data_IF_579464222852
#
_entry.id   IF_579464222852
#
_cell.length_a   1.000
_cell.length_b   1.000
_cell.length_c   1.000
_cell.angle_alpha   90.00
_cell.angle_beta   90.00
_cell.angle_gamma   90.00
#
_symmetry.space_group_name_H-M   'P 1'
#
loop_
_entity.id
_entity.type
_entity.pdbx_description
1 polymer ?
#
# COMPACT_ATOMS: atom_id res chain seq x y z
N UNK A 1 71.20 -57.28 19.91
CA UNK A 1 69.58 -56.57 19.91
C UNK A 1 69.82 -55.54 19.39
N UNK A 2 68.80 -56.01 18.54
CA UNK A 2 68.09 -54.99 17.31
C UNK A 2 69.09 -53.60 16.60
N UNK A 3 68.80 -54.23 15.10
CA UNK A 3 69.08 -53.29 14.32
C UNK A 3 68.03 -53.35 13.77
N UNK A 4 66.94 -52.29 14.20
CA UNK A 4 65.36 -52.45 13.16
C UNK A 4 65.67 -51.37 12.04
N UNK A 5 66.49 -51.71 10.65
CA UNK A 5 66.05 -50.89 9.67
C UNK A 5 65.02 -50.40 9.48
N UNK A 6 64.50 -49.19 9.47
CA UNK A 6 63.22 -48.76 9.28
C UNK A 6 63.54 -48.24 7.42
N UNK A 7 62.66 -48.69 7.10
CA UNK A 7 62.88 -48.62 5.59
C UNK A 7 62.37 -47.32 5.22
N UNK A 8 63.36 -46.60 4.63
CA UNK A 8 63.30 -44.86 4.45
C UNK A 8 61.83 -45.20 3.33
N UNK A 9 61.98 -46.15 2.23
CA UNK A 9 60.57 -46.06 1.42
C UNK A 9 59.32 -46.39 1.65
N UNK A 10 59.36 -46.89 2.85
CA UNK A 10 58.07 -47.16 3.75
C UNK A 10 57.72 -45.75 4.49
N UNK A 11 58.60 -45.11 4.97
CA UNK A 11 58.55 -43.73 5.25
C UNK A 11 58.26 -42.58 4.78
N UNK A 12 58.74 -41.90 3.19
CA UNK A 12 58.41 -41.59 2.69
C UNK A 12 57.20 -41.85 1.88
N UNK A 13 56.76 -43.26 1.47
CA UNK A 13 55.26 -43.88 0.90
C UNK A 13 54.07 -43.52 2.31
N UNK A 14 54.74 -43.16 3.18
CA UNK A 14 53.42 -42.57 4.52
C UNK A 14 53.49 -41.43 4.44
N UNK A 15 54.63 -40.57 4.47
CA UNK A 15 54.44 -39.11 4.30
C UNK A 15 53.52 -38.64 3.03
N UNK A 16 53.92 -39.01 1.88
CA UNK A 16 53.21 -38.74 0.65
C UNK A 16 51.97 -39.20 0.26
N UNK A 17 51.71 -40.40 1.42
CA UNK A 17 50.30 -40.42 1.45
C UNK A 17 49.28 -39.74 2.51
N UNK A 18 49.93 -39.26 3.43
CA UNK A 18 49.56 -38.58 4.47
C UNK A 18 49.45 -37.06 3.76
N UNK A 19 50.57 -36.59 2.87
CA UNK A 19 50.05 -35.14 2.05
C UNK A 19 48.88 -35.17 1.21
N UNK A 20 48.77 -36.27 0.46
CA UNK A 20 47.92 -36.69 -0.27
C UNK A 20 46.45 -36.73 0.31
N UNK A 21 46.63 -36.78 1.52
CA UNK A 21 45.23 -37.03 2.42
C UNK A 21 44.96 -35.96 2.83
N UNK A 22 45.89 -35.07 2.92
CA UNK A 22 45.89 -33.36 3.70
C UNK A 22 45.64 -32.77 2.81
N UNK A 23 45.64 -32.60 1.41
CA UNK A 23 45.26 -32.24 0.04
C UNK A 23 44.17 -32.53 -0.73
N UNK A 24 43.71 -33.45 -0.20
CA UNK A 24 42.22 -34.18 -0.63
C UNK A 24 41.51 -33.69 0.58
N UNK A 25 41.63 -33.61 1.65
CA UNK A 25 40.77 -33.09 2.38
C UNK A 25 40.97 -31.45 2.89
N UNK A 26 41.61 -31.14 2.61
CA UNK A 26 41.92 -29.30 2.40
C UNK A 26 40.88 -29.27 0.88
N UNK A 27 40.61 -29.56 -0.10
CA UNK A 27 40.17 -29.79 -1.51
C UNK A 27 39.14 -29.73 -1.13
N UNK A 28 38.32 -30.82 -0.26
CA UNK A 28 36.97 -31.21 0.16
C UNK A 28 36.34 -29.83 1.15
N UNK A 29 37.31 -29.75 2.34
CA UNK A 29 36.65 -28.69 2.70
C UNK A 29 36.40 -27.34 2.07
N UNK A 30 37.60 -27.38 1.22
CA UNK A 30 37.00 -25.58 0.12
C UNK A 30 35.65 -25.97 -0.74
N UNK A 31 35.71 -27.24 -1.04
CA UNK A 31 34.46 -27.24 -2.17
C UNK A 31 33.60 -27.12 -1.55
N UNK A 32 33.38 -27.82 0.35
CA UNK A 32 31.99 -27.47 0.88
C UNK A 32 31.85 -26.07 1.08
N UNK A 33 33.11 -25.11 1.48
CA UNK A 33 33.00 -24.07 1.77
C UNK A 33 32.35 -23.28 0.52
N UNK A 34 32.45 -23.15 -0.93
CA UNK A 34 32.15 -22.77 -1.75
C UNK A 34 30.46 -23.46 -1.99
N UNK A 35 30.16 -24.18 -1.69
CA UNK A 35 28.83 -25.23 -1.95
C UNK A 35 27.97 -24.49 -1.18
N UNK A 36 28.53 -24.30 0.54
CA UNK A 36 27.62 -23.55 1.32
C UNK A 36 28.14 -22.07 1.56
N UNK A 37 29.03 -21.43 0.85
CA UNK A 37 28.30 -20.21 0.15
C UNK A 37 27.00 -19.33 -0.33
N UNK A 38 26.42 -19.35 0.83
CA UNK A 38 25.08 -18.88 0.28
C UNK A 38 26.03 -17.27 0.05
N UNK A 39 25.80 -17.10 -1.22
CA UNK A 39 25.64 -15.48 -1.38
C UNK A 39 24.54 -14.81 -0.71
N UNK A 40 24.17 -14.91 0.52
CA UNK A 40 23.45 -13.48 1.42
C UNK A 40 23.76 -12.19 1.27
N UNK A 41 23.99 -11.94 0.04
CA UNK A 41 24.05 -10.46 -0.28
C UNK A 41 22.63 -9.76 0.30
N UNK A 42 22.78 -8.91 1.54
CA UNK A 42 22.10 -8.58 2.31
C UNK A 42 20.84 -7.55 1.36
N UNK A 43 20.14 -7.79 0.99
CA UNK A 43 19.03 -6.95 0.28
C UNK A 43 18.62 -5.83 0.47
N UNK A 44 18.72 -5.23 0.75
CA UNK A 44 19.04 -3.41 1.22
C UNK A 44 17.06 -2.92 0.47
N UNK A 45 16.81 -2.52 1.31
CA UNK A 45 15.61 -1.88 0.72
C UNK A 45 16.30 0.28 1.05
N UNK A 46 16.01 0.52 -0.46
CA UNK A 46 16.65 1.70 -0.59
C UNK A 46 15.57 2.76 -1.10
N UNK A 47 14.72 2.33 -1.91
CA UNK A 47 13.52 3.64 -1.72
C UNK A 47 12.37 2.68 -1.49
N UNK A 48 11.32 3.16 -1.13
CA UNK A 48 9.58 2.70 -1.24
C UNK A 48 8.82 4.07 -2.16
N UNK A 49 7.22 3.52 -2.89
CA UNK A 49 6.41 4.20 -3.29
C UNK A 49 5.32 3.67 -2.42
N UNK A 50 4.59 4.09 -1.75
CA UNK A 50 3.36 3.64 -1.01
C UNK A 50 2.03 4.25 -1.55
N UNK A 51 1.18 3.84 -2.29
CA UNK A 51 -0.18 4.59 -2.21
C UNK A 51 -1.18 3.54 -1.55
N UNK A 52 -1.93 4.77 -1.09
CA UNK A 52 -3.04 4.03 -0.24
C UNK A 52 -4.51 4.49 -0.73
N UNK A 53 -5.92 4.25 -0.33
CA UNK A 53 -6.85 4.87 -0.25
C UNK A 53 -6.91 5.37 0.85
N UNK A 54 -7.98 6.68 1.21
CA UNK A 54 -8.42 7.50 2.24
C UNK A 54 -9.20 6.21 3.28
N UNK A 55 -9.21 6.89 4.54
CA UNK A 55 -9.93 5.94 5.55
C UNK A 55 -11.50 5.65 4.99
N UNK A 56 -12.05 5.06 5.98
CA UNK A 56 -13.38 4.94 5.92
C UNK A 56 -14.32 6.67 6.55
N UNK A 57 -15.19 6.89 5.23
CA UNK A 57 -15.79 7.88 5.05
C UNK A 57 -17.86 8.21 5.03
N UNK A 58 -18.00 9.20 5.19
CA UNK A 58 -19.42 9.65 4.98
C UNK A 58 -19.87 9.13 3.79
N UNK A 59 -21.17 8.44 3.24
CA UNK A 59 -21.34 8.42 1.79
C UNK A 59 -21.35 9.97 0.90
N UNK A 60 -21.38 9.52 -0.32
CA UNK A 60 -20.67 10.99 -1.60
C UNK A 60 -22.06 11.35 -1.79
N UNK A 61 -23.05 10.26 -1.58
CA UNK A 61 -24.67 11.45 -2.00
C UNK A 61 -25.87 10.29 -1.12
N UNK A 62 -26.99 10.43 -0.96
CA UNK A 62 -27.76 9.90 0.06
C UNK A 62 -28.68 9.56 -0.50
N UNK A 63 -29.94 8.84 -0.28
CA UNK A 63 -31.39 8.35 -1.40
C UNK A 63 -32.42 9.23 -0.67
N UNK A 64 -32.81 9.81 -1.89
CA UNK A 64 -33.81 10.86 -1.98
C UNK A 64 -34.66 11.04 -1.10
N UNK A 65 -35.53 9.83 -0.80
CA UNK A 65 -36.48 8.94 0.06
C UNK A 65 -35.74 9.43 1.23
N UNK A 66 -35.12 9.29 2.16
CA UNK A 66 -34.30 9.45 3.34
C UNK A 66 -33.27 10.24 3.83
N UNK A 67 -32.80 11.39 2.83
CA UNK A 67 -32.29 12.58 3.32
C UNK A 67 -32.07 13.20 4.65
N UNK A 68 -33.89 13.72 4.72
CA UNK A 68 -33.73 14.05 6.03
C UNK A 68 -33.10 13.25 7.15
N UNK A 69 -32.98 11.71 7.08
CA UNK A 69 -33.10 11.24 8.48
C UNK A 69 -31.75 10.59 8.54
N UNK A 70 -31.27 10.44 7.16
CA UNK A 70 -29.72 9.76 7.34
C UNK A 70 -28.57 10.74 7.58
N UNK A 71 -28.98 12.06 6.99
CA UNK A 71 -27.90 13.59 6.72
C UNK A 71 -27.86 13.27 8.16
N UNK A 72 -28.34 13.39 9.15
CA UNK A 72 -28.08 13.59 10.54
C UNK A 72 -27.22 12.55 11.43
N UNK A 73 -26.88 11.36 10.34
CA UNK A 73 -25.86 10.53 10.96
C UNK A 73 -24.11 10.90 10.26
N UNK A 74 -24.48 11.88 9.70
CA UNK A 74 -22.78 12.40 9.25
C UNK A 74 -22.91 13.82 9.52
N UNK A 75 -22.56 13.94 10.90
CA UNK A 75 -22.51 15.32 11.12
C UNK A 75 -21.31 16.38 10.49
N UNK A 76 -20.58 15.61 9.87
CA UNK A 76 -19.58 16.43 9.33
C UNK A 76 -19.58 16.72 7.61
N UNK A 77 -20.67 16.24 7.05
CA UNK A 77 -21.57 16.34 6.14
C UNK A 77 -20.65 14.94 5.21
N UNK A 78 -21.45 15.12 3.63
CA UNK A 78 -21.53 14.01 2.95
C UNK A 78 -19.54 13.66 2.10
N UNK A 79 -18.78 13.07 2.38
CA UNK A 79 -17.95 12.53 1.54
C UNK A 79 -16.67 12.57 2.39
N UNK A 80 -17.28 12.85 3.69
CA UNK A 80 -15.74 13.57 4.52
C UNK A 80 -15.64 12.09 5.76
N UNK A 81 -14.12 12.53 5.79
CA UNK A 81 -13.78 11.23 6.62
C UNK A 81 -14.09 11.15 7.99
N UNK A 82 -14.54 9.74 8.52
CA UNK A 82 -14.96 9.87 9.73
C UNK A 82 -14.16 9.40 10.91
N UNK A 83 -14.48 9.41 12.03
CA UNK A 83 -13.26 9.07 13.14
C UNK A 83 -12.65 7.74 13.12
N UNK A 84 -13.90 6.47 12.48
CA UNK A 84 -13.26 5.17 11.93
C UNK A 84 -12.16 5.00 11.14
N UNK A 85 -12.39 6.16 10.12
CA UNK A 85 -11.47 6.60 9.10
C UNK A 85 -9.74 7.09 9.58
N UNK A 86 -10.40 8.11 10.58
CA UNK A 86 -9.03 8.37 10.84
C UNK A 86 -8.38 7.56 11.78
N UNK A 87 -8.75 6.66 12.71
CA UNK A 87 -8.18 5.52 13.26
C UNK A 87 -7.51 4.39 12.76
N UNK A 88 -8.36 4.01 11.78
CA UNK A 88 -7.29 3.09 10.49
C UNK A 88 -6.30 3.87 9.33
N UNK A 89 -6.28 4.91 9.17
CA UNK A 89 -5.37 5.88 8.85
C UNK A 89 -4.01 5.84 9.69
N UNK A 90 -4.18 5.98 11.27
CA UNK A 90 -3.29 6.22 12.03
C UNK A 90 -2.71 4.96 12.55
N UNK A 91 -3.46 3.97 12.49
CA UNK A 91 -3.16 2.45 12.31
C UNK A 91 -2.41 2.26 10.76
N UNK A 92 -2.63 2.41 10.14
CA UNK A 92 -1.70 2.17 8.81
C UNK A 92 -0.61 2.92 8.99
N UNK A 93 -0.29 4.11 9.37
CA UNK A 93 0.57 5.05 9.83
C UNK A 93 2.03 4.17 10.75
N UNK A 94 1.08 3.64 11.61
CA UNK A 94 2.04 2.54 12.68
C UNK A 94 2.78 1.55 12.00
N UNK A 95 1.80 0.87 11.52
CA UNK A 95 2.22 -0.35 10.57
C UNK A 95 3.30 -0.12 9.29
N UNK A 96 3.19 1.30 8.97
CA UNK A 96 4.30 1.59 7.78
C UNK A 96 5.53 1.78 8.67
N UNK A 97 5.54 2.39 9.75
CA UNK A 97 6.80 2.75 10.62
C UNK A 97 7.35 1.66 11.05
N UNK A 98 6.33 0.46 11.51
CA UNK A 98 7.29 -0.30 11.79
C UNK A 98 8.03 -1.56 10.19
N UNK A 99 7.08 -0.96 9.40
CA UNK A 99 7.46 -2.15 8.48
C UNK A 99 8.94 -1.31 7.56
N UNK A 100 8.92 -0.18 7.93
CA UNK A 100 9.81 1.02 7.47
C UNK A 100 11.23 1.71 8.21
N UNK A 101 10.97 1.49 9.42
CA UNK A 101 11.99 2.47 10.60
C UNK A 101 13.32 1.43 9.83
N UNK A 102 13.71 1.05 9.41
CA UNK A 102 15.52 0.69 8.35
C UNK A 102 15.93 1.64 7.75
N UNK A 103 14.59 2.18 7.46
CA UNK A 103 15.30 3.33 5.77
C UNK A 103 14.61 4.41 6.37
N UNK A 104 13.63 4.79 6.80
CA UNK A 104 12.81 5.79 7.50
C UNK A 104 12.63 5.65 8.86
N UNK A 105 14.04 6.05 9.96
CA UNK A 105 13.55 5.79 11.57
C UNK A 105 12.90 7.08 12.13
N UNK A 106 13.02 8.37 11.12
CA UNK A 106 12.63 9.70 11.69
C UNK A 106 11.77 10.56 10.55
N UNK A 107 10.71 11.29 10.31
CA UNK A 107 10.72 12.03 9.52
C UNK A 107 11.88 12.96 9.53
N UNK A 108 12.12 13.48 8.07
CA UNK A 108 13.28 14.06 7.33
C UNK A 108 13.12 14.99 6.36
N UNK A 109 12.81 16.01 5.92
CA UNK A 109 12.26 16.83 4.88
C UNK A 109 12.75 16.77 3.77
N UNK A 110 13.87 16.15 3.43
CA UNK A 110 14.78 15.60 2.43
C UNK A 110 14.61 14.32 2.02
N UNK A 111 13.78 13.64 2.64
CA UNK A 111 13.93 11.76 2.63
C UNK A 111 12.41 11.75 2.51
N UNK A 112 11.82 12.54 2.49
CA UNK A 112 9.76 12.03 2.87
C UNK A 112 9.26 13.09 1.69
N UNK A 113 8.69 13.00 0.66
CA UNK A 113 7.55 13.21 0.18
C UNK A 113 6.15 12.84 -0.05
N UNK A 114 5.11 13.29 0.63
CA UNK A 114 3.69 13.57 0.40
C UNK A 114 3.05 13.88 -0.34
N UNK A 115 2.18 13.29 -1.17
CA UNK A 115 1.05 13.88 -1.90
C UNK A 115 -0.08 13.06 -1.71
N UNK A 116 -1.33 14.15 -1.54
CA UNK A 116 -2.48 13.83 -1.72
C UNK A 116 -3.14 14.54 -2.99
N UNK A 117 -4.63 13.86 -3.25
CA UNK A 117 -5.65 14.47 -3.98
C UNK A 117 -6.27 15.75 -3.10
N UNK A 118 -6.38 16.36 -3.59
CA UNK A 118 -7.25 18.23 -3.18
C UNK A 118 -8.93 17.19 -2.67
N UNK A 119 -8.94 16.73 -1.84
CA UNK A 119 -10.00 16.25 -1.18
C UNK A 119 -9.72 16.60 0.90
N UNK A 120 -10.69 16.30 1.22
CA UNK A 120 -10.47 17.00 2.96
C UNK A 120 -10.33 15.36 3.45
N UNK A 121 -10.84 14.26 2.97
CA UNK A 121 -10.74 13.15 3.30
C UNK A 121 -9.23 12.16 2.78
N UNK A 122 -8.83 12.72 1.82
CA UNK A 122 -7.70 12.37 1.53
C UNK A 122 -6.67 12.69 2.40
N UNK A 123 -6.90 14.68 2.32
CA UNK A 123 -5.48 15.32 3.01
C UNK A 123 -5.52 14.60 4.94
N UNK A 124 -6.66 14.75 5.30
CA UNK A 124 -6.73 13.96 6.59
C UNK A 124 -6.47 12.71 7.03
N UNK A 125 -6.81 11.83 5.95
CA UNK A 125 -6.28 10.47 6.32
C UNK A 125 -4.77 10.34 6.26
N UNK A 126 -3.79 11.36 5.15
CA UNK A 126 -2.42 11.41 4.81
C UNK A 126 -1.94 12.17 6.70
N UNK A 127 -2.65 12.85 6.96
CA UNK A 127 -2.30 13.65 8.23
C UNK A 127 -2.57 12.52 9.59
N UNK A 128 -3.69 11.74 9.86
CA UNK A 128 -3.75 10.84 10.50
C UNK A 128 -2.64 9.60 10.05
N UNK A 129 -2.58 9.08 9.33
CA UNK A 129 -1.28 8.39 9.12
C UNK A 129 0.04 8.71 9.20
N UNK A 130 0.72 9.71 9.03
CA UNK A 130 2.09 10.39 9.24
C UNK A 130 1.87 10.99 10.84
N UNK A 131 0.81 11.27 11.62
CA UNK A 131 0.95 11.22 12.92
C UNK A 131 1.32 10.13 13.74
N UNK A 132 0.54 8.13 12.88
CA UNK A 132 0.94 7.48 13.32
C UNK A 132 2.55 6.82 12.84
N UNK A 133 2.85 7.54 11.69
CA UNK A 133 4.14 7.27 11.49
C UNK A 133 5.69 7.48 11.56
N UNK A 134 5.38 9.29 12.28
CA UNK A 134 5.99 9.83 12.63
C UNK A 134 5.83 10.72 13.81
N UNK A 135 5.73 10.11 15.03
CA UNK A 135 5.40 10.88 16.79
C UNK A 135 6.66 11.41 16.89
N UNK A 136 6.87 12.63 17.65
CA UNK A 136 8.25 13.38 17.84
C UNK A 136 8.79 12.65 18.85
N UNK A 137 9.85 13.00 18.47
CA UNK A 137 10.79 12.29 19.25
C UNK A 137 10.84 13.75 20.35
N UNK A 138 11.35 12.99 21.72
CA UNK A 138 10.93 13.74 23.10
C UNK A 138 11.82 15.30 22.99
N UNK A 139 12.66 15.27 22.42
CA UNK A 139 13.44 16.69 21.72
C UNK A 139 12.98 17.44 21.13
N UNK A 140 11.81 17.22 20.29
CA UNK A 140 11.40 18.00 19.11
C UNK A 140 9.65 18.14 19.80
N UNK A 141 9.30 17.85 21.44
CA UNK A 141 7.83 18.02 21.10
C UNK A 141 7.68 19.51 21.94
N UNK A 142 7.53 20.41 20.76
CA UNK A 142 7.69 21.86 21.86
C UNK A 142 6.38 22.26 21.40
N UNK A 143 4.92 21.72 21.53
CA UNK A 143 3.72 21.81 21.43
C UNK A 143 3.19 20.92 22.60
N UNK A 144 4.18 19.74 23.29
CA UNK A 144 3.70 18.98 24.24
C UNK A 144 2.83 18.43 23.64
N UNK A 145 2.42 17.62 22.25
CA UNK A 145 1.94 16.99 21.83
C UNK A 145 2.49 15.53 21.34
N UNK A 146 1.79 14.50 20.76
CA UNK A 146 2.49 13.53 20.40
C UNK A 146 2.23 13.15 18.72
N UNK A 147 2.26 14.64 18.57
CA UNK A 147 2.02 14.66 16.55
C UNK A 147 3.12 15.82 16.19
N UNK A 148 3.83 16.07 15.28
CA UNK A 148 4.71 16.90 14.40
C UNK A 148 3.99 17.82 13.21
N UNK A 149 4.08 18.48 12.85
CA UNK A 149 3.56 19.18 11.67
C UNK A 149 4.41 18.65 10.15
N UNK A 150 4.07 17.87 9.29
CA UNK A 150 4.76 16.88 8.16
C UNK A 150 4.06 17.78 6.85
N UNK A 151 4.80 18.36 5.53
CA UNK A 151 4.36 19.08 4.78
C UNK A 151 3.12 18.28 3.96
N UNK A 152 1.93 18.22 3.51
CA UNK A 152 1.39 17.21 2.74
C UNK A 152 0.82 18.06 0.99
N UNK A 153 2.00 17.76 0.21
CA UNK A 153 1.38 18.61 -1.20
C UNK A 153 0.49 18.13 -1.74
N UNK A 154 -0.76 19.13 -2.54
CA UNK A 154 -2.06 18.98 -2.93
C UNK A 154 -1.93 19.88 -4.25
N UNK A 155 -2.36 19.20 -5.54
CA UNK A 155 -2.98 20.29 -6.46
C UNK A 155 -3.95 20.16 -6.93
N UNK A 156 -4.67 21.53 -7.25
CA UNK A 156 -6.00 21.58 -7.53
C UNK A 156 -6.68 20.64 -8.51
N UNK A 157 -7.97 19.67 -8.14
CA UNK A 157 -8.57 18.44 -8.70
C UNK A 157 -8.29 18.31 -9.94
N UNK A 158 -9.04 19.43 -10.98
CA UNK A 158 -9.14 19.42 -12.10
C UNK A 158 -7.76 19.42 -12.99
N UNK A 159 -6.83 19.96 -12.23
CA UNK A 159 -5.25 19.75 -12.42
C UNK A 159 -4.57 18.54 -12.55
N UNK A 160 -5.01 17.88 -11.70
CA UNK A 160 -4.80 16.70 -11.15
C UNK A 160 -4.43 15.13 -11.87
N UNK A 161 -3.65 15.28 -13.11
CA UNK A 161 -3.39 13.96 -13.83
C UNK A 161 -2.99 13.09 -13.21
N UNK A 162 -2.89 12.69 -12.30
CA UNK A 162 -1.54 11.94 -11.67
C UNK A 162 -2.33 11.06 -10.57
N UNK A 163 -3.13 11.76 -9.24
CA UNK A 163 -3.98 11.02 -8.52
C UNK A 163 -5.68 11.12 -8.18
N UNK A 164 -6.16 11.96 -9.33
CA UNK A 164 -7.08 12.51 -9.02
C UNK A 164 -7.58 12.43 -10.54
N UNK A 165 -7.74 11.35 -11.75
CA UNK A 165 -7.95 11.35 -12.73
C UNK A 165 -9.79 11.46 -13.00
N UNK A 166 -10.58 11.60 -11.75
CA UNK A 166 -12.24 11.72 -12.01
C UNK A 166 -12.42 13.11 -12.69
N UNK A 167 -11.84 14.03 -11.86
CA UNK A 167 -12.12 15.04 -12.23
C UNK A 167 -11.37 16.31 -12.99
N UNK A 168 -10.28 15.39 -13.58
CA UNK A 168 -9.03 16.09 -14.50
C UNK A 168 -9.75 15.96 -16.34
N UNK A 169 -9.82 16.72 -16.49
CA UNK A 169 -10.31 16.40 -18.29
C UNK A 169 -9.18 15.75 -18.80
N UNK A 170 -9.75 14.47 -19.85
CA UNK A 170 -9.00 13.85 -20.23
C UNK A 170 -9.85 13.04 -21.36
N UNK A 171 -10.05 14.19 -22.83
CA UNK A 171 -11.09 14.12 -23.65
C UNK A 171 -11.10 12.47 -24.00
N UNK A 172 -9.51 11.75 -24.61
CA UNK A 172 -9.59 10.31 -25.07
C UNK A 172 -9.73 9.39 -24.07
N UNK A 173 -9.16 9.26 -23.19
CA UNK A 173 -9.83 8.09 -21.84
C UNK A 173 -11.10 8.55 -21.54
N UNK A 174 -11.83 9.59 -21.51
CA UNK A 174 -13.08 10.05 -21.16
C UNK A 174 -13.83 9.40 -22.23
N UNK A 175 -13.40 9.78 -23.61
CA UNK A 175 -14.33 9.27 -24.84
C UNK A 175 -14.25 7.54 -24.59
N UNK A 176 -13.02 6.79 -24.49
CA UNK A 176 -13.12 5.38 -24.41
C UNK A 176 -13.90 5.23 -23.25
N UNK A 177 -13.81 5.60 -22.06
CA UNK A 177 -15.05 5.11 -21.13
C UNK A 177 -16.47 5.25 -20.90
N UNK A 178 -16.34 6.37 -21.57
CA UNK A 178 -18.55 6.77 -21.60
C UNK A 178 -18.98 6.30 -23.06
N UNK A 179 -18.10 6.38 -24.07
CA UNK A 179 -18.77 6.55 -25.06
C UNK A 179 -18.22 4.94 -26.13
N UNK A 180 -17.21 4.20 -25.49
CA UNK A 180 -16.84 2.84 -26.22
C UNK A 180 -17.30 1.72 -24.88
N UNK A 181 -16.65 1.96 -23.81
CA UNK A 181 -16.70 0.78 -22.68
C UNK A 181 -17.88 1.05 -22.19
N UNK A 182 -18.58 1.42 -21.55
CA UNK A 182 -20.19 1.84 -21.17
C UNK A 182 -21.04 1.83 -22.23
N UNK A 183 -20.91 1.62 -23.64
CA UNK A 183 -21.42 0.93 -24.51
C UNK A 183 -21.36 0.02 -25.04
N UNK A 184 -20.06 -0.73 -24.78
CA UNK A 184 -20.61 -2.47 -25.14
C UNK A 184 -21.23 -2.90 -25.20
N UNK A 185 -21.03 -4.52 -26.37
CA UNK A 185 -22.06 -5.02 -25.65
C UNK A 185 -22.25 -5.65 -24.80
N UNK A 186 -21.03 -6.49 -23.84
CA UNK A 186 -20.96 -6.47 -22.66
C UNK A 186 -21.34 -6.02 -21.79
N UNK A 187 -21.40 -4.77 -21.59
CA UNK A 187 -22.36 -3.83 -20.79
C UNK A 187 -23.60 -3.92 -20.99
N UNK A 188 -23.70 -3.66 -22.23
CA UNK A 188 -25.15 -3.90 -22.36
C UNK A 188 -26.03 -5.65 -22.35
N UNK A 189 -25.45 -6.18 -22.54
CA UNK A 189 -26.03 -7.29 -21.86
C UNK A 189 -26.15 -7.73 -20.41
N UNK A 190 -25.26 -7.38 -19.77
CA UNK A 190 -25.09 -7.31 -18.00
C UNK A 190 -26.43 -6.39 -17.78
N UNK A 191 -26.30 -5.43 -18.45
CA UNK A 191 -27.86 -3.59 -18.04
C UNK A 191 -28.99 -4.87 -18.64
N UNK A 192 -29.20 -5.55 -19.99
CA UNK A 192 -30.71 -6.25 -20.11
C UNK A 192 -30.80 -7.36 -18.87
N UNK A 193 -29.47 -8.13 -18.56
CA UNK A 193 -29.66 -9.50 -17.89
C UNK A 193 -30.22 -8.91 -16.66
N UNK A 194 -29.94 -7.88 -15.97
CA UNK A 194 -29.99 -7.18 -14.62
C UNK A 194 -31.33 -6.02 -14.68
N UNK A 195 -31.84 -6.00 -15.58
CA UNK A 195 -33.21 -4.65 -15.92
C UNK A 195 -33.65 -5.11 -14.65
N UNK A 196 -34.32 -5.98 -14.09
CA UNK A 196 -35.29 -6.39 -12.74
C UNK A 196 -34.46 -5.67 -11.66
N UNK A 197 -33.35 -5.60 -11.46
CA UNK A 197 -32.24 -5.09 -10.57
C UNK A 197 -32.61 -3.81 -10.33
N UNK A 198 -31.86 -3.31 -11.94
CA UNK A 198 -32.14 -1.98 -11.71
C UNK A 198 -33.68 -0.78 -11.68
N UNK A 199 -34.42 -1.76 -12.19
CA UNK A 199 -36.22 -1.40 -11.85
C UNK A 199 -36.23 -1.39 -10.05
N UNK A 200 -35.85 -2.82 -9.18
CA UNK A 200 -35.60 -2.16 -8.35
C UNK A 200 -35.25 -1.50 -7.61
N UNK A 201 -34.17 -1.20 -7.83
CA UNK A 201 -33.17 0.01 -7.09
C UNK A 201 -33.78 1.63 -7.02
N UNK A 202 -34.17 1.48 -8.43
CA UNK A 202 -34.89 2.57 -8.65
C UNK A 202 -36.14 3.32 -7.77
N UNK A 203 -37.24 2.25 -8.04
CA UNK A 203 -38.24 2.00 -7.44
C UNK A 203 -38.21 2.01 -5.68
N UNK A 204 -36.92 1.65 -5.05
CA UNK A 204 -36.72 1.39 -3.67
C UNK A 204 -35.54 3.15 -3.29
N UNK A 205 -35.14 3.38 -4.42
CA UNK A 205 -33.92 4.10 -3.65
C UNK A 205 -34.51 5.79 -4.43
N UNK A 206 -35.15 5.74 -5.48
CA UNK A 206 -35.57 6.91 -6.12
C UNK A 206 -34.43 7.57 -6.73
N UNK A 207 -33.38 7.28 -7.13
CA UNK A 207 -32.60 7.62 -8.12
C UNK A 207 -32.95 7.70 -9.36
N UNK A 208 -32.48 7.86 -10.65
CA UNK A 208 -32.28 7.18 -11.51
C UNK A 208 -32.16 6.36 -12.62
N UNK A 209 -30.77 6.13 -11.74
CA UNK A 209 -29.91 4.76 -12.16
C UNK A 209 -29.63 4.77 -13.50
N UNK A 210 -29.56 5.57 -14.72
CA UNK A 210 -29.45 5.55 -16.33
C UNK A 210 -28.78 4.03 -16.84
N UNK A 211 -27.30 4.46 -15.95
CA UNK A 211 -26.19 3.71 -17.02
C UNK A 211 -25.56 2.52 -15.72
N UNK A 212 -24.68 1.91 -16.15
CA UNK A 212 -24.24 0.79 -15.27
C UNK A 212 -23.39 1.72 -14.43
N UNK A 213 -22.72 2.37 -14.51
CA UNK A 213 -22.01 3.32 -13.51
C UNK A 213 -22.78 3.93 -12.40
N UNK A 214 -23.99 4.32 -12.26
CA UNK A 214 -24.72 4.95 -11.39
C UNK A 214 -25.46 4.20 -10.00
N UNK A 215 -24.85 2.51 -10.69
CA UNK A 215 -24.73 1.88 -9.27
C UNK A 215 -24.29 1.96 -8.26
N UNK A 216 -23.24 2.57 -8.63
CA UNK A 216 -22.10 3.27 -7.69
C UNK A 216 -22.78 3.91 -6.26
N UNK A 217 -23.80 4.78 -7.14
CA UNK A 217 -24.38 5.84 -5.71
C UNK A 217 -25.32 4.91 -4.70
N UNK A 218 -26.01 3.81 -5.46
CA UNK A 218 -26.67 2.89 -4.18
C UNK A 218 -25.41 2.32 -3.42
N UNK A 219 -24.65 1.23 -4.03
CA UNK A 219 -23.43 1.02 -3.04
C UNK A 219 -22.96 1.58 -2.23
N UNK A 220 -22.51 2.82 -2.80
CA UNK A 220 -21.44 3.75 -1.93
C UNK A 220 -22.35 4.19 -0.60
N UNK A 221 -23.84 4.53 -0.64
CA UNK A 221 -23.96 4.90 0.07
C UNK A 221 -24.76 3.48 1.34
N UNK A 222 -24.70 2.40 0.61
CA UNK A 222 -25.16 0.86 1.58
C UNK A 222 -23.67 0.42 2.38
N UNK A 223 -22.60 0.60 1.44
CA UNK A 223 -21.29 0.25 2.05
C UNK A 223 -21.16 1.60 3.40
N UNK A 224 -21.47 2.54 3.39
CA UNK A 224 -21.48 3.55 4.20
C UNK A 224 -22.12 3.26 5.32
N UNK A 225 -23.14 2.80 4.82
CA UNK A 225 -24.31 2.42 6.75
C UNK A 225 -24.04 1.38 7.54
N UNK A 226 -23.64 0.14 6.59
CA UNK A 226 -23.66 -1.09 7.46
C UNK A 226 -21.56 -1.33 7.76
#
# INVERSE_FOLDING_TARGET
MFQRKIPLRQIANKMTTLENKLHFALSTIGLLIMLFHESSGERQLIFVHVMWRHGARAPLTLFPSEYDQTIQNWPNGLGELTPLGILQQFQLGTFLRQRYEKLIPKYKSDTIYIRSTDSNRTIMSAMANLAGMFPPENSQNILNLTWQPIPIHTIPKTLDKVLDVTYSTCPYPDHVFYSEEMNSETVRAIMDEKAPLFDFLRERTGLEIPTFTDIFDVYDLLNCEM
#
